data_IF_372012003731
#
_entry.id   IF_372012003731
#
_cell.length_a   1.000
_cell.length_b   1.000
_cell.length_c   1.000
_cell.angle_alpha   90.00
_cell.angle_beta   90.00
_cell.angle_gamma   90.00
#
_symmetry.space_group_name_H-M   'P 1'
#
loop_
_entity.id
_entity.type
_entity.pdbx_description
1 polymer ?
#
# COMPACT_ATOMS: atom_id res chain seq x y z
N UNK A 1 -16.64 21.38 -19.37
CA UNK A 1 -16.23 20.12 -20.64
C UNK A 1 -14.71 20.04 -19.76
N UNK A 2 -14.61 20.48 -20.11
CA UNK A 2 -12.97 20.50 -19.50
C UNK A 2 -12.57 19.89 -18.23
N UNK A 3 -13.04 20.32 -17.31
CA UNK A 3 -13.03 19.21 -16.12
C UNK A 3 -13.44 18.34 -15.76
N UNK A 4 -14.38 17.73 -16.40
CA UNK A 4 -15.04 16.19 -16.46
C UNK A 4 -14.34 15.44 -17.69
N UNK A 5 -13.42 16.05 -18.17
CA UNK A 5 -12.43 15.53 -19.20
C UNK A 5 -10.99 14.88 -17.97
N UNK A 6 -11.03 15.78 -16.76
CA UNK A 6 -10.07 14.84 -15.98
C UNK A 6 -10.14 13.90 -15.73
N UNK A 7 -11.64 13.28 -15.13
CA UNK A 7 -12.03 12.30 -14.40
C UNK A 7 -11.42 11.21 -15.34
N UNK A 8 -11.39 10.91 -16.20
CA UNK A 8 -11.52 9.82 -17.90
C UNK A 8 -10.28 9.78 -17.86
N UNK A 9 -8.97 9.16 -17.78
CA UNK A 9 -7.62 9.25 -17.93
C UNK A 9 -7.54 8.38 -19.00
N UNK A 10 -6.75 7.67 -19.61
CA UNK A 10 -6.02 6.73 -20.50
C UNK A 10 -5.52 5.80 -19.55
N UNK A 11 -5.68 4.60 -19.68
CA UNK A 11 -4.73 3.66 -19.09
C UNK A 11 -3.12 4.15 -19.08
N UNK A 12 -2.68 4.13 -18.15
CA UNK A 12 -1.40 4.15 -17.86
C UNK A 12 -0.17 2.60 -17.55
N UNK A 13 0.32 2.16 -18.60
CA UNK A 13 1.09 1.04 -18.49
C UNK A 13 2.21 1.02 -17.00
N UNK A 14 2.27 1.73 -16.35
CA UNK A 14 3.21 2.05 -15.09
C UNK A 14 2.21 2.10 -13.88
N UNK A 15 1.32 1.95 -13.89
CA UNK A 15 -0.05 2.00 -13.15
C UNK A 15 -0.08 0.07 -12.42
N UNK A 16 0.46 0.17 -11.52
CA UNK A 16 0.67 -1.74 -10.77
C UNK A 16 -0.34 -1.76 -10.74
N UNK A 17 -2.05 -1.22 -10.30
CA UNK A 17 -3.50 -1.90 -10.46
C UNK A 17 -3.92 -2.21 -12.02
N UNK A 18 -3.23 -1.76 -13.16
CA UNK A 18 -3.61 -2.25 -13.93
C UNK A 18 -2.62 -3.01 -15.38
N UNK A 19 -1.96 -3.42 -14.40
CA UNK A 19 -0.96 -3.97 -14.87
C UNK A 19 -1.21 -5.59 -15.00
N UNK A 20 -2.56 -5.63 -15.78
CA UNK A 20 -2.64 -7.05 -16.16
C UNK A 20 -3.42 -7.52 -17.60
N UNK A 21 -2.44 -8.13 -18.58
CA UNK A 21 -2.45 -8.57 -19.34
C UNK A 21 -3.81 -8.18 -20.15
N UNK A 22 -5.35 -8.65 -19.23
CA UNK A 22 -6.87 -8.03 -19.87
C UNK A 22 -6.99 -6.71 -20.16
N UNK A 23 -6.10 -5.90 -19.78
CA UNK A 23 -6.13 -4.18 -19.38
C UNK A 23 -5.46 -3.95 -21.22
N UNK A 24 -4.73 -4.59 -21.55
CA UNK A 24 -3.68 -4.60 -22.69
C UNK A 24 -4.77 -4.94 -24.15
N UNK A 25 -5.45 -6.03 -24.22
CA UNK A 25 -5.68 -7.06 -25.20
C UNK A 25 -6.53 -5.74 -26.27
N UNK A 26 -6.23 -6.00 -27.52
CA UNK A 26 -6.86 -5.01 -28.50
C UNK A 26 -8.15 -5.20 -28.62
N UNK A 27 -8.67 -4.00 -28.58
CA UNK A 27 -10.40 -3.65 -28.83
C UNK A 27 -10.93 -3.82 -26.82
N UNK A 28 -9.73 -3.41 -26.03
CA UNK A 28 -10.52 -2.93 -24.53
C UNK A 28 -10.61 -1.33 -24.93
N UNK A 29 -12.35 -1.46 -24.37
CA UNK A 29 -11.70 0.48 -24.03
C UNK A 29 -10.98 0.92 -22.93
N UNK A 30 -10.29 2.49 -23.44
CA UNK A 30 -9.26 3.15 -22.90
C UNK A 30 -9.29 3.66 -21.82
N UNK A 31 -10.08 3.78 -21.40
CA UNK A 31 -10.15 5.22 -20.57
C UNK A 31 -10.77 3.95 -18.76
N UNK A 32 -10.06 5.25 -17.95
CA UNK A 32 -9.83 4.91 -16.28
C UNK A 32 -10.80 5.34 -16.00
N UNK A 33 -11.62 5.70 -14.75
CA UNK A 33 -12.06 6.30 -14.00
C UNK A 33 -12.45 5.97 -12.15
N UNK A 34 -12.90 6.19 -11.33
CA UNK A 34 -12.68 5.97 -10.32
C UNK A 34 -14.35 6.07 -9.75
N UNK A 35 -14.73 4.91 -9.45
CA UNK A 35 -15.74 4.66 -8.62
C UNK A 35 -16.31 4.22 -7.19
N UNK A 36 -17.08 4.26 -6.97
CA UNK A 36 -17.45 4.12 -5.33
C UNK A 36 -18.72 3.27 -5.69
N UNK A 37 -18.45 1.72 -4.81
CA UNK A 37 -19.79 1.12 -4.43
C UNK A 37 -20.79 1.09 -3.49
N UNK A 38 -19.71 1.40 -2.18
CA UNK A 38 -20.45 1.81 -0.91
C UNK A 38 -19.39 3.24 -0.06
N UNK A 39 -20.37 3.51 0.92
CA UNK A 39 -19.63 4.95 1.56
C UNK A 39 -19.63 4.12 2.82
N UNK A 40 -18.71 5.33 3.81
CA UNK A 40 -18.43 4.44 5.04
C UNK A 40 -17.69 2.95 5.52
N UNK A 41 -17.07 3.00 6.60
CA UNK A 41 -16.66 1.86 7.45
C UNK A 41 -17.19 1.04 8.39
N UNK A 42 -17.28 -0.10 8.60
CA UNK A 42 -18.01 -0.54 9.88
C UNK A 42 -16.60 -1.16 10.80
N UNK A 43 -15.37 -0.95 10.10
CA UNK A 43 -14.00 -0.76 11.38
C UNK A 43 -14.27 0.26 12.10
N UNK A 44 -13.05 0.34 13.30
CA UNK A 44 -13.02 1.28 14.33
C UNK A 44 -11.67 1.28 14.61
N UNK A 45 -10.41 1.27 13.06
CA UNK A 45 -9.08 1.60 13.26
C UNK A 45 -8.70 2.74 13.97
N UNK A 46 -8.01 2.54 15.35
CA UNK A 46 -7.54 3.50 16.10
C UNK A 46 -7.02 5.02 15.48
N UNK A 47 -6.62 4.77 14.04
CA UNK A 47 -5.83 6.00 13.37
C UNK A 47 -6.33 6.86 12.51
N UNK A 48 -7.37 5.61 11.76
CA UNK A 48 -8.28 6.08 10.94
C UNK A 48 -9.53 7.13 10.44
N UNK A 49 -9.35 8.34 10.44
CA UNK A 49 -10.31 9.08 10.44
C UNK A 49 -11.58 8.86 8.98
N UNK A 50 -12.87 8.58 9.44
CA UNK A 50 -13.97 7.89 8.79
C UNK A 50 -14.51 9.01 8.25
N UNK A 51 -14.52 9.03 6.64
CA UNK A 51 -15.25 10.35 6.06
C UNK A 51 -16.63 10.08 6.55
N UNK A 52 -17.13 9.18 6.82
CA UNK A 52 -18.82 9.21 7.24
C UNK A 52 -19.10 7.69 8.39
N UNK A 53 -20.30 8.00 9.31
CA UNK A 53 -20.44 7.23 10.29
C UNK A 53 -21.18 6.28 9.70
N UNK A 54 -21.06 5.16 10.27
CA UNK A 54 -21.66 4.07 9.24
C UNK A 54 -20.86 3.19 8.17
N UNK A 55 -21.93 2.35 7.56
CA UNK A 55 -21.59 2.04 6.30
C UNK A 55 -23.04 2.02 5.63
N UNK A 56 -23.18 2.11 4.23
CA UNK A 56 -24.18 1.83 3.25
C UNK A 56 -23.75 1.80 2.04
N UNK A 57 -24.41 1.30 1.01
CA UNK A 57 -24.44 0.84 0.01
C UNK A 57 -24.77 1.61 -1.20
N UNK A 58 -24.77 1.53 -2.28
CA UNK A 58 -25.25 2.17 -3.22
C UNK A 58 -26.66 1.01 -3.79
N UNK A 59 -27.40 2.14 -4.76
CA UNK A 59 -28.62 1.39 -5.07
C UNK A 59 -27.96 0.78 -6.15
N UNK A 60 -28.03 -0.60 -6.79
CA UNK A 60 -27.81 -1.45 -7.64
C UNK A 60 -28.17 -0.96 -9.04
N UNK A 61 -29.94 -0.81 -9.37
CA UNK A 61 -30.04 -0.26 -10.57
C UNK A 61 -29.73 1.15 -11.10
N UNK A 62 -29.13 2.26 -9.90
CA UNK A 62 -28.21 3.49 -10.30
C UNK A 62 -27.12 3.54 -10.51
N UNK A 63 -26.53 2.49 -9.70
CA UNK A 63 -25.03 1.51 -9.94
C UNK A 63 -25.09 1.29 -11.88
N UNK A 64 -25.78 0.41 -12.13
CA UNK A 64 -26.03 -0.34 -13.19
C UNK A 64 -26.19 1.20 -14.57
N UNK A 65 -26.63 1.75 -14.02
CA UNK A 65 -27.28 2.91 -15.34
C UNK A 65 -25.62 3.55 -15.39
N UNK A 66 -25.21 3.72 -14.11
CA UNK A 66 -24.03 4.65 -14.00
C UNK A 66 -22.93 4.11 -15.19
N UNK A 67 -22.64 2.60 -14.85
CA UNK A 67 -21.70 2.05 -16.02
C UNK A 67 -21.76 2.05 -16.74
N UNK A 68 -23.38 1.76 -17.20
CA UNK A 68 -23.86 1.87 -18.85
C UNK A 68 -23.02 3.08 -19.12
N UNK A 69 -23.48 4.30 -18.51
CA UNK A 69 -23.32 5.42 -19.01
C UNK A 69 -21.84 5.75 -19.53
N UNK A 70 -20.91 5.24 -18.46
CA UNK A 70 -19.74 5.37 -18.44
C UNK A 70 -18.82 4.34 -19.31
N UNK A 71 -19.57 3.26 -19.60
CA UNK A 71 -19.20 2.59 -21.17
C UNK A 71 -19.16 3.25 -22.30
N UNK A 72 -20.90 3.21 -22.42
CA UNK A 72 -21.75 4.08 -23.76
C UNK A 72 -20.93 5.41 -24.18
N UNK A 73 -20.97 6.58 -23.16
CA UNK A 73 -20.62 7.72 -23.48
C UNK A 73 -19.27 8.32 -22.77
N UNK A 74 -18.38 7.40 -22.38
CA UNK A 74 -16.75 7.52 -21.96
C UNK A 74 -16.06 6.86 -22.38
N UNK A 75 -16.51 5.44 -23.11
CA UNK A 75 -15.64 4.50 -23.40
C UNK A 75 -14.40 4.26 -22.29
N UNK A 76 -15.46 4.28 -21.34
CA UNK A 76 -14.61 2.79 -19.95
C UNK A 76 -14.47 1.98 -20.24
N UNK A 77 -13.35 1.49 -19.75
CA UNK A 77 -12.77 0.43 -19.62
C UNK A 77 -12.22 -0.24 -18.39
N UNK A 78 -12.26 0.53 -17.75
CA UNK A 78 -11.62 0.22 -16.34
C UNK A 78 -12.10 0.86 -15.27
N UNK A 79 -12.41 0.04 -14.12
CA UNK A 79 -13.19 1.09 -12.91
C UNK A 79 -12.08 0.83 -12.03
N UNK A 80 -11.50 1.68 -11.01
CA UNK A 80 -11.13 1.98 -9.58
C UNK A 80 -12.24 1.94 -8.27
N UNK A 81 -12.49 1.08 -7.81
CA UNK A 81 -13.50 0.94 -7.05
C UNK A 81 -12.60 1.55 -5.54
N UNK A 82 -13.15 2.74 -5.18
CA UNK A 82 -12.37 3.64 -4.52
C UNK A 82 -12.56 3.82 -2.20
N UNK A 83 -13.31 2.18 -2.37
CA UNK A 83 -14.19 2.21 -1.21
C UNK A 83 -13.45 2.66 0.01
N UNK A 84 -13.63 3.14 1.23
CA UNK A 84 -13.14 2.89 2.06
C UNK A 84 -13.25 1.39 2.94
N UNK A 85 -14.20 0.51 3.07
CA UNK A 85 -14.22 -0.62 2.82
C UNK A 85 -14.66 -1.71 1.96
N UNK A 86 -14.07 -2.34 1.27
CA UNK A 86 -14.66 -2.80 -0.15
C UNK A 86 -14.56 -4.04 0.85
N UNK A 87 -16.04 -4.89 0.29
CA UNK A 87 -15.79 -6.17 0.70
C UNK A 87 -17.19 -6.36 1.60
N UNK A 88 -17.08 -5.45 2.64
CA UNK A 88 -17.80 -5.32 3.75
C UNK A 88 -19.47 -5.84 3.83
N UNK A 89 -19.90 -5.99 2.85
CA UNK A 89 -21.49 -6.77 2.49
C UNK A 89 -21.14 -7.64 1.36
N UNK A 90 -20.64 -8.25 1.70
CA UNK A 90 -20.59 -9.83 0.68
C UNK A 90 -21.65 -9.68 -0.30
N UNK A 91 -23.05 -9.57 0.31
CA UNK A 91 -23.95 -10.37 -0.57
C UNK A 91 -23.79 -8.40 -1.80
N UNK A 92 -24.03 -7.81 -1.64
CA UNK A 92 -23.78 -6.81 -2.55
C UNK A 92 -23.02 -6.91 -2.96
N UNK A 93 -21.72 -6.89 -2.70
CA UNK A 93 -20.02 -6.86 -3.50
C UNK A 93 -20.40 -7.92 -4.39
N UNK A 94 -20.97 -9.19 -4.64
CA UNK A 94 -21.28 -9.98 -5.33
C UNK A 94 -22.20 -9.95 -6.79
N UNK A 95 -22.97 -9.04 -5.83
CA UNK A 95 -24.13 -8.33 -7.12
C UNK A 95 -23.32 -7.24 -8.54
N UNK A 96 -22.51 -6.29 -7.15
CA UNK A 96 -22.07 -5.31 -8.19
C UNK A 96 -20.67 -5.65 -8.94
N UNK A 97 -19.73 -6.88 -8.10
CA UNK A 97 -19.00 -7.64 -9.38
C UNK A 97 -19.72 -8.04 -10.22
N UNK A 98 -20.90 -9.09 -10.56
CA UNK A 98 -21.42 -9.17 -11.51
C UNK A 98 -21.78 -8.15 -12.52
N UNK A 99 -22.10 -7.11 -11.98
CA UNK A 99 -22.77 -6.04 -12.61
C UNK A 99 -21.74 -5.04 -13.52
N UNK A 100 -20.32 -5.33 -12.63
CA UNK A 100 -19.27 -4.66 -13.56
C UNK A 100 -18.79 -5.76 -14.88
N UNK A 101 -19.10 -6.90 -14.22
CA UNK A 101 -18.58 -8.46 -15.73
C UNK A 101 -19.50 -8.14 -16.51
N UNK A 102 -20.68 -8.03 -16.62
CA UNK A 102 -22.13 -7.28 -17.42
C UNK A 102 -21.28 -6.82 -18.06
N UNK A 103 -21.14 -5.87 -17.99
CA UNK A 103 -20.65 -4.63 -19.02
C UNK A 103 -19.78 -4.80 -19.78
N UNK A 104 -18.72 -5.35 -19.16
CA UNK A 104 -17.31 -6.02 -19.67
C UNK A 104 -16.17 -4.86 -19.17
N UNK A 105 -16.20 -4.68 -17.89
CA UNK A 105 -15.18 -3.59 -17.03
C UNK A 105 -14.56 -4.37 -16.24
N UNK A 106 -13.18 -3.99 -16.66
CA UNK A 106 -12.02 -4.48 -15.71
C UNK A 106 -12.29 -3.55 -14.28
N UNK A 107 -11.75 -4.37 -13.26
CA UNK A 107 -11.74 -3.25 -12.38
C UNK A 107 -10.36 -3.76 -11.18
N UNK A 108 -9.75 -2.70 -10.29
CA UNK A 108 -9.53 -2.65 -8.93
C UNK A 108 -9.99 -2.21 -7.96
N UNK A 109 -9.48 -3.04 -6.80
CA UNK A 109 -10.31 -2.14 -5.50
C UNK A 109 -9.17 -1.50 -4.05
N UNK A 110 -9.54 -0.89 -3.75
CA UNK A 110 -8.45 -0.75 -2.43
C UNK A 110 -9.58 -0.51 -1.25
N UNK A 111 -8.93 -0.40 -0.30
CA UNK A 111 -9.76 -0.03 1.04
C UNK A 111 -10.03 -1.71 1.53
N UNK A 112 -9.23 -2.90 1.12
CA UNK A 112 -9.81 -4.16 1.22
C UNK A 112 -9.12 -4.86 3.07
N UNK A 113 -10.22 -5.22 3.60
CA UNK A 113 -9.67 -5.66 4.80
C UNK A 113 -9.44 -7.24 4.80
N UNK A 114 -7.99 -8.12 5.07
CA UNK A 114 -7.60 -8.79 4.81
C UNK A 114 -8.83 -10.23 5.30
N UNK A 115 -9.21 -9.77 6.46
CA UNK A 115 -10.38 -10.92 6.74
C UNK A 115 -11.55 -10.67 6.28
N UNK A 116 -12.17 -10.35 5.30
CA UNK A 116 -12.85 -10.08 4.29
C UNK A 116 -13.64 -10.54 3.07
N UNK A 117 -12.53 -11.33 2.68
CA UNK A 117 -12.15 -12.44 1.71
C UNK A 117 -11.86 -13.37 1.88
N UNK A 118 -11.99 -15.10 1.78
CA UNK A 118 -11.78 -15.98 1.35
C UNK A 118 -11.08 -16.16 -0.34
N UNK A 119 -10.58 -17.43 -0.18
CA UNK A 119 -10.21 -17.70 -1.40
C UNK A 119 -10.93 -17.98 -3.09
N UNK A 120 -12.36 -18.28 -2.60
CA UNK A 120 -12.91 -18.72 -3.36
C UNK A 120 -14.02 -17.00 -3.53
N UNK A 121 -14.08 -16.07 -2.65
CA UNK A 121 -13.90 -14.73 -3.13
C UNK A 121 -13.05 -14.38 -4.15
N UNK A 122 -11.61 -14.32 -3.86
CA UNK A 122 -10.54 -13.84 -4.90
C UNK A 122 -10.98 -14.41 -6.17
N UNK A 123 -11.20 -15.86 -6.02
CA UNK A 123 -11.65 -16.76 -7.55
C UNK A 123 -12.56 -16.14 -8.17
N UNK A 124 -13.69 -15.84 -7.79
CA UNK A 124 -14.75 -14.94 -7.75
C UNK A 124 -14.63 -13.52 -8.82
N UNK A 125 -13.91 -12.92 -7.98
CA UNK A 125 -13.18 -11.76 -8.27
C UNK A 125 -12.12 -11.48 -9.41
N UNK A 126 -11.42 -12.66 -9.58
CA UNK A 126 -10.59 -12.47 -10.56
C UNK A 126 -11.22 -12.55 -11.85
N UNK A 127 -12.01 -14.13 -11.55
CA UNK A 127 -12.68 -14.76 -13.08
C UNK A 127 -14.36 -13.21 -13.65
N UNK A 128 -14.62 -12.49 -12.42
CA UNK A 128 -15.19 -11.40 -12.78
C UNK A 128 -14.62 -9.87 -13.48
N UNK A 129 -13.54 -10.09 -13.81
CA UNK A 129 -12.82 -8.80 -13.83
C UNK A 129 -11.69 -8.13 -13.47
N UNK A 130 -11.61 -8.48 -12.18
CA UNK A 130 -10.66 -7.95 -10.95
C UNK A 130 -9.50 -8.06 -11.61
N UNK A 131 -9.03 -6.76 -11.77
CA UNK A 131 -7.04 -6.60 -12.08
C UNK A 131 -6.20 -7.06 -10.78
N UNK A 132 -6.60 -6.07 -9.34
CA UNK A 132 -5.77 -5.86 -8.42
C UNK A 132 -7.23 -5.55 -7.46
N UNK A 133 -6.31 -6.19 -6.22
CA UNK A 133 -6.22 -5.40 -4.77
C UNK A 133 -5.58 -5.06 -3.88
N UNK A 134 -5.91 -4.13 -3.23
CA UNK A 134 -5.00 -3.48 -2.47
C UNK A 134 -5.41 -3.44 -0.89
N UNK A 135 -4.65 -4.46 0.22
CA UNK A 135 -4.84 -4.89 1.26
C UNK A 135 -4.50 -3.40 2.30
N UNK A 136 -5.10 -3.04 3.27
CA UNK A 136 -4.71 -2.44 4.38
C UNK A 136 -4.19 -3.10 5.45
N UNK A 137 -3.08 -3.72 5.35
CA UNK A 137 -2.45 -4.01 6.70
C UNK A 137 -1.77 -3.51 7.71
N UNK A 138 -1.04 -2.49 7.57
CA UNK A 138 -0.72 -1.00 8.07
C UNK A 138 0.76 -1.86 8.92
N UNK A 139 0.79 -3.22 9.30
CA UNK A 139 1.97 -3.47 10.53
C UNK A 139 2.08 -4.79 10.20
N UNK A 140 3.20 -5.38 10.43
CA UNK A 140 3.65 -7.06 10.71
C UNK A 140 3.38 -7.63 11.98
N UNK A 141 3.16 -6.69 12.72
CA UNK A 141 3.38 -6.90 14.49
C UNK A 141 2.04 -6.86 14.64
N UNK A 142 1.75 -8.18 15.18
CA UNK A 142 0.46 -8.67 16.21
C UNK A 142 0.07 -7.26 17.23
N UNK A 143 1.12 -7.03 18.08
CA UNK A 143 1.07 -5.82 19.07
C UNK A 143 0.39 -4.69 18.70
N UNK A 144 0.93 -4.14 17.27
CA UNK A 144 0.74 -3.11 16.71
C UNK A 144 -0.41 -3.28 15.97
N UNK A 145 -0.61 -4.04 15.60
CA UNK A 145 -2.11 -4.59 14.90
C UNK A 145 -3.18 -4.52 15.67
N UNK A 146 -3.10 -4.86 16.83
CA UNK A 146 -4.22 -4.72 18.88
C UNK A 146 -4.43 -3.79 18.28
N UNK A 147 -3.36 -2.89 18.86
CA UNK A 147 -3.27 -1.37 19.11
C UNK A 147 -4.15 -0.62 18.00
N UNK A 148 -3.79 -0.99 16.83
CA UNK A 148 -4.66 -0.05 15.55
C UNK A 148 -6.28 -0.33 15.97
N UNK A 149 -6.48 -1.72 16.32
CA UNK A 149 -8.03 -1.95 16.41
C UNK A 149 -7.96 -2.59 14.65
N UNK A 150 -7.07 -3.60 14.31
CA UNK A 150 -7.51 -4.16 13.04
C UNK A 150 -8.40 -5.19 13.08
N UNK A 151 -8.61 -5.91 14.41
CA UNK A 151 -9.59 -7.12 14.60
C UNK A 151 -8.68 -8.24 13.34
N UNK A 152 -7.86 -8.73 13.00
CA UNK A 152 -7.15 -9.42 12.67
C UNK A 152 -5.74 -9.65 12.65
N UNK A 153 -5.55 -11.25 12.80
CA UNK A 153 -4.11 -11.59 13.05
C UNK A 153 -2.65 -11.05 11.54
N UNK A 154 -1.72 -11.52 11.98
CA UNK A 154 -0.46 -11.40 10.68
C UNK A 154 -0.57 -12.42 9.88
N UNK A 155 -1.04 -14.01 10.37
CA UNK A 155 -1.74 -15.09 9.56
C UNK A 155 -2.71 -14.61 8.83
N UNK A 156 -3.44 -13.89 8.62
CA UNK A 156 -4.48 -13.59 8.12
C UNK A 156 -4.01 -12.72 6.76
N UNK A 157 -2.76 -12.20 7.00
CA UNK A 157 -2.65 -11.34 6.10
C UNK A 157 -1.79 -12.53 5.00
N UNK A 158 -1.01 -12.75 5.47
CA UNK A 158 -0.17 -13.99 4.49
C UNK A 158 -1.49 -14.98 3.85
N UNK A 159 -2.15 -15.18 4.46
CA UNK A 159 -3.73 -16.32 3.63
C UNK A 159 -3.75 -15.72 2.51
N UNK A 160 -4.14 -14.34 3.11
CA UNK A 160 -5.03 -13.48 1.86
C UNK A 160 -3.64 -12.79 0.72
N UNK A 161 -2.74 -12.28 0.87
CA UNK A 161 -2.39 -12.24 0.14
C UNK A 161 -0.97 -13.43 -0.92
N UNK A 162 -0.84 -14.35 -0.14
CA UNK A 162 -0.73 -16.22 -0.86
C UNK A 162 -1.54 -16.43 -1.63
N UNK A 163 -2.95 -16.03 -1.36
CA UNK A 163 -4.18 -16.78 -2.33
C UNK A 163 -4.35 -15.94 -2.91
N UNK A 164 -3.81 -14.23 -3.26
CA UNK A 164 -4.31 -13.98 -4.49
C UNK A 164 -2.70 -14.38 -5.38
N UNK A 165 -1.44 -14.12 -5.00
CA UNK A 165 -0.58 -15.22 -6.07
C UNK A 165 -0.73 -16.64 -6.55
N UNK A 166 -1.04 -17.04 -5.58
CA UNK A 166 -1.71 -18.31 -6.13
C UNK A 166 -2.68 -18.50 -7.23
N UNK A 167 -3.23 -17.99 -7.33
CA UNK A 167 -4.79 -17.39 -8.78
C UNK A 167 -4.45 -16.66 -9.15
N UNK A 168 -2.92 -15.91 -9.19
CA UNK A 168 -2.49 -14.75 -9.97
C UNK A 168 -3.19 -13.88 -10.23
N UNK A 169 -3.76 -12.79 -8.72
CA UNK A 169 -4.57 -12.38 -9.26
C UNK A 169 -2.99 -10.94 -8.48
N UNK A 170 -3.11 -9.93 -8.94
CA UNK A 170 -2.22 -9.13 -8.70
C UNK A 170 -2.09 -8.17 -7.34
N UNK A 171 -1.63 -8.02 -6.53
CA UNK A 171 -1.90 -7.46 -4.59
C UNK A 171 -0.77 -6.01 -4.81
N UNK A 172 -1.24 -4.83 -5.32
CA UNK A 172 -0.15 -3.74 -5.37
C UNK A 172 0.87 -3.44 -4.10
N UNK A 173 1.53 -2.55 -3.98
CA UNK A 173 2.51 -1.99 -2.71
C UNK A 173 1.45 -2.44 -1.92
N UNK A 174 1.86 -2.89 -0.78
CA UNK A 174 1.50 -2.57 0.65
C UNK A 174 1.71 -1.51 1.90
N UNK A 175 0.81 -0.80 2.38
CA UNK A 175 0.99 0.65 3.04
C UNK A 175 1.81 -0.16 4.53
N UNK A 176 2.58 0.21 5.30
CA UNK A 176 2.61 -0.37 6.74
C UNK A 176 3.16 0.91 7.36
N UNK A 177 2.39 1.12 8.32
CA UNK A 177 2.47 2.30 9.33
C UNK A 177 3.67 2.15 10.22
N UNK A 178 4.61 3.13 10.66
CA UNK A 178 5.29 3.00 12.07
C UNK A 178 4.80 4.28 13.01
N UNK A 179 5.37 4.11 14.08
CA UNK A 179 5.30 5.40 15.09
C UNK A 179 4.08 5.22 15.45
N UNK A 180 3.04 4.19 16.02
CA UNK A 180 1.75 4.36 16.55
C UNK A 180 2.35 3.88 18.15
N UNK A 181 1.31 4.62 18.87
CA UNK A 181 1.67 4.17 20.72
C UNK A 181 1.79 2.63 20.83
N UNK A 182 3.06 2.73 21.13
CA UNK A 182 3.85 1.39 21.26
C UNK A 182 4.70 0.75 20.46
N UNK A 183 5.01 1.77 19.37
CA UNK A 183 5.79 0.92 18.44
C UNK A 183 7.56 1.04 19.19
N UNK A 184 8.37 0.24 18.63
CA UNK A 184 9.49 -0.40 19.10
C UNK A 184 10.17 -1.12 18.25
N UNK A 185 11.78 -1.30 18.44
CA UNK A 185 12.73 -1.56 17.77
C UNK A 185 11.66 -3.15 17.33
N UNK A 186 11.12 -3.73 18.74
CA UNK A 186 10.54 -5.31 18.08
C UNK A 186 9.87 -5.24 17.12
N UNK A 187 8.52 -4.44 17.36
CA UNK A 187 7.64 -4.41 16.70
C UNK A 187 7.76 -3.87 15.05
N UNK A 188 8.73 -3.28 15.12
CA UNK A 188 9.15 -2.53 14.07
C UNK A 188 10.59 -4.67 13.12
N UNK A 189 10.63 -4.93 13.62
CA UNK A 189 11.16 -6.15 13.02
C UNK A 189 10.60 -7.22 12.70
N UNK A 190 9.52 -6.69 13.49
CA UNK A 190 8.25 -8.12 13.06
C UNK A 190 7.18 -7.54 11.83
N UNK A 191 7.52 -6.34 11.74
CA UNK A 191 6.96 -5.79 10.39
C UNK A 191 7.63 -6.39 9.23
N UNK A 192 9.17 -5.65 9.20
CA UNK A 192 10.36 -6.30 8.78
C UNK A 192 10.13 -7.30 7.88
N UNK A 193 10.02 -8.50 9.16
CA UNK A 193 10.01 -10.08 8.85
C UNK A 193 8.67 -10.37 8.08
N UNK A 194 7.59 -9.76 8.15
CA UNK A 194 6.22 -9.92 7.40
C UNK A 194 6.59 -10.26 5.91
N UNK A 195 7.07 -8.64 5.83
CA UNK A 195 7.56 -7.95 4.50
C UNK A 195 8.21 -8.17 3.59
N UNK A 196 9.27 -9.67 4.31
CA UNK A 196 10.27 -10.64 3.64
C UNK A 196 9.90 -11.75 3.32
N UNK A 197 9.32 -11.84 4.16
CA UNK A 197 8.20 -13.49 4.07
C UNK A 197 7.00 -13.12 3.03
N UNK A 198 6.45 -12.17 2.66
CA UNK A 198 5.70 -11.62 1.69
C UNK A 198 6.44 -11.69 0.26
N UNK A 199 7.64 -11.10 0.53
CA UNK A 199 8.44 -10.57 -1.05
C UNK A 199 9.23 -11.89 -1.31
N UNK A 200 9.44 -13.31 -0.49
CA UNK A 200 9.91 -14.46 -0.67
C UNK A 200 8.82 -15.54 -1.45
N UNK A 201 7.67 -15.51 -0.98
CA UNK A 201 6.40 -16.05 -1.22
C UNK A 201 6.18 -15.53 -2.73
N UNK A 202 6.01 -14.33 -2.91
CA UNK A 202 5.83 -13.25 -3.99
C UNK A 202 7.00 -13.56 -4.82
N UNK A 203 7.89 -14.26 -4.65
CA UNK A 203 9.30 -13.98 -5.91
C UNK A 203 9.56 -12.38 -6.11
N UNK A 204 9.36 -11.69 -5.51
CA UNK A 204 9.69 -10.10 -5.87
C UNK A 204 11.43 -10.10 -5.43
N UNK A 205 12.29 -9.70 -5.77
CA UNK A 205 13.48 -9.82 -5.72
C UNK A 205 14.15 -8.47 -4.56
N UNK A 206 14.92 -8.66 -3.77
CA UNK A 206 15.54 -8.03 -2.69
C UNK A 206 15.46 -6.72 -3.27
N UNK A 207 16.07 -6.06 -4.19
CA UNK A 207 15.93 -4.61 -4.82
C UNK A 207 14.77 -4.04 -5.06
N UNK A 208 13.77 -4.76 -5.02
CA UNK A 208 12.27 -4.18 -5.48
C UNK A 208 11.20 -4.17 -4.32
N UNK A 209 11.56 -4.85 -2.65
CA UNK A 209 10.96 -5.25 -1.51
C UNK A 209 10.35 -3.50 -1.19
N UNK A 210 11.93 -2.34 -1.35
CA UNK A 210 11.37 -1.21 -1.43
C UNK A 210 10.27 -0.63 -2.19
N UNK A 211 9.96 -0.60 -3.58
CA UNK A 211 9.20 -0.37 -4.12
C UNK A 211 7.91 -0.52 -4.10
N UNK A 212 7.86 -2.54 -3.62
CA UNK A 212 6.40 -2.63 -3.41
C UNK A 212 5.90 -2.53 -2.22
N UNK A 213 6.36 -1.64 -1.28
CA UNK A 213 6.27 -1.78 0.51
C UNK A 213 6.41 0.35 0.37
N UNK A 214 5.04 0.65 0.40
CA UNK A 214 5.18 1.81 1.23
C UNK A 214 5.06 1.98 2.87
N UNK A 215 6.23 2.53 3.30
CA UNK A 215 6.65 2.85 4.55
C UNK A 215 6.28 4.55 5.18
N UNK A 216 5.42 4.31 6.13
CA UNK A 216 4.78 5.89 6.47
C UNK A 216 4.90 5.92 7.82
N UNK A 217 5.44 6.86 8.37
CA UNK A 217 5.37 7.56 9.87
C UNK A 217 3.69 8.32 10.35
N UNK A 218 2.78 7.59 11.43
CA UNK A 218 1.76 7.90 11.45
C UNK A 218 1.13 9.11 12.01
N UNK A 219 0.50 10.21 11.54
CA UNK A 219 -0.02 11.28 11.57
C UNK A 219 -1.01 11.40 12.00
N UNK A 220 -1.16 11.49 13.18
CA UNK A 220 -2.96 11.54 13.93
C UNK A 220 -3.26 12.58 13.31
N UNK A 221 -4.72 11.90 12.86
CA UNK A 221 -5.76 12.60 12.20
C UNK A 221 -6.73 13.31 13.36
N UNK A 222 -7.27 14.47 13.22
CA UNK A 222 -8.25 15.31 13.82
C UNK A 222 -9.27 14.19 14.09
N UNK A 223 -9.98 13.71 15.29
CA UNK A 223 -11.31 13.07 15.52
C UNK A 223 -10.77 11.61 15.49
N UNK A 224 -9.68 11.21 15.78
CA UNK A 224 -9.48 9.58 15.95
C UNK A 224 -8.90 9.21 17.10
N UNK A 225 -9.06 8.53 17.91
CA UNK A 225 -8.04 8.23 19.01
C UNK A 225 -6.88 8.22 19.18
N UNK A 226 -6.17 8.27 18.43
CA UNK A 226 -4.44 8.52 18.28
C UNK A 226 -4.11 9.83 18.63
N UNK A 227 -5.08 10.67 17.85
CA UNK A 227 -5.11 12.44 17.82
C UNK A 227 -5.35 12.64 19.35
N UNK A 228 -6.55 12.05 20.00
CA UNK A 228 -7.19 12.90 21.42
C UNK A 228 -5.87 11.80 22.38
N UNK A 229 -5.54 10.91 22.04
CA UNK A 229 -3.87 10.07 22.96
C UNK A 229 -3.08 11.13 22.70
N UNK A 230 -2.82 11.72 21.46
CA UNK A 230 -1.52 12.65 21.64
C UNK A 230 -2.34 14.10 22.23
N UNK A 231 -3.55 13.94 21.96
CA UNK A 231 -3.46 15.76 23.13
C UNK A 231 -3.56 15.51 24.90
N UNK A 232 -4.45 14.24 24.98
CA UNK A 232 -3.86 13.65 26.81
C UNK A 232 -2.24 13.75 26.82
N UNK A 233 -1.66 13.33 26.28
CA UNK A 233 -0.17 13.54 26.28
C UNK A 233 0.60 14.68 26.56
N UNK A 234 -0.39 15.46 25.98
CA UNK A 234 0.58 17.38 25.55
C UNK A 234 1.32 17.24 24.61
N UNK A 235 1.69 16.14 23.37
CA UNK A 235 2.09 15.96 22.33
C UNK A 235 1.47 16.51 20.93
N UNK A 236 0.11 17.32 21.10
CA UNK A 236 -0.80 17.96 20.51
C UNK A 236 -1.11 19.07 21.25
N UNK A 237 -1.15 20.15 20.38
CA UNK A 237 -1.40 22.02 20.59
C UNK A 237 -3.33 21.41 21.63
N UNK A 238 -3.15 23.05 22.45
CA UNK A 238 -4.62 22.01 23.10
C UNK A 238 -5.90 23.22 23.01
N UNK A 239 -4.95 24.51 22.45
CA UNK A 239 -5.84 25.48 21.91
C UNK A 239 -6.30 25.51 20.88
N UNK A 240 -7.42 25.91 20.30
CA UNK A 240 -7.34 25.80 18.73
C UNK A 240 -6.45 25.96 17.40
N UNK A 241 -5.63 27.41 18.16
CA UNK A 241 -4.34 28.02 16.96
C UNK A 241 -3.76 27.03 16.89
N UNK A 242 -3.50 26.38 18.00
CA UNK A 242 -2.25 25.23 17.92
C UNK A 242 -3.02 24.26 17.05
N UNK A 243 -4.10 23.99 17.17
CA UNK A 243 -4.53 22.59 16.55
C UNK A 243 -4.67 22.66 14.78
N UNK A 244 -5.13 24.43 14.81
CA UNK A 244 -4.66 24.94 13.43
C UNK A 244 -3.35 24.77 12.91
N UNK A 245 -2.47 25.13 13.76
CA UNK A 245 -0.52 25.42 13.03
C UNK A 245 -0.30 23.26 12.97
N UNK A 246 -1.11 22.15 13.57
CA UNK A 246 -1.11 20.88 13.65
C UNK A 246 -1.47 21.12 12.38
N UNK A 247 -2.58 21.14 11.75
CA UNK A 247 -3.28 20.86 10.61
C UNK A 247 -2.35 21.26 9.60
N UNK A 248 -1.91 22.46 9.62
CA UNK A 248 -1.07 22.91 8.69
C UNK A 248 0.10 22.10 8.09
N UNK A 249 0.82 21.53 9.70
CA UNK A 249 1.34 21.03 9.36
C UNK A 249 1.43 20.16 8.85
N UNK A 250 0.57 19.02 8.99
CA UNK A 250 -0.14 17.83 8.70
C UNK A 250 -0.82 17.47 7.43
N UNK A 251 -1.42 18.30 6.41
CA UNK A 251 -1.45 18.66 5.43
C UNK A 251 -0.34 18.34 4.39
N UNK A 252 0.49 18.96 4.73
CA UNK A 252 1.75 18.78 3.66
C UNK A 252 2.52 17.00 3.54
N UNK A 253 1.45 16.22 2.65
CA UNK A 253 1.66 15.42 2.11
C UNK A 253 3.04 14.82 1.92
N UNK A 254 4.11 15.57 1.72
CA UNK A 254 5.50 15.19 1.93
C UNK A 254 6.78 15.10 2.71
N UNK A 255 5.96 15.30 4.71
CA UNK A 255 6.30 15.87 5.20
C UNK A 255 6.07 14.83 6.35
N UNK A 256 5.62 13.52 6.09
CA UNK A 256 5.70 12.60 7.48
C UNK A 256 6.60 12.49 8.02
N UNK A 257 7.67 12.27 7.93
CA UNK A 257 8.60 11.60 8.92
C UNK A 257 9.06 12.56 9.67
N UNK A 258 9.18 14.18 8.85
CA UNK A 258 9.77 15.22 9.42
C UNK A 258 8.69 15.92 10.91
N UNK A 259 7.67 15.19 10.83
CA UNK A 259 6.58 15.63 11.59
C UNK A 259 5.89 14.64 12.58
N UNK A 260 6.54 13.70 12.49
CA UNK A 260 6.37 13.09 13.66
C UNK A 260 5.95 12.94 14.68
N UNK A 261 4.88 12.00 15.77
CA UNK A 261 4.97 13.00 16.67
C UNK A 261 5.42 11.66 17.86
N UNK A 262 6.16 11.71 18.64
CA UNK A 262 6.91 10.67 19.35
C UNK A 262 5.66 10.13 20.30
N UNK A 263 4.95 9.76 19.98
CA UNK A 263 4.17 9.05 21.44
C UNK A 263 4.74 7.73 22.21
N UNK A 264 6.28 7.33 21.80
CA UNK A 264 6.66 6.36 22.21
C UNK A 264 8.26 6.49 23.25
N UNK A 265 8.11 8.27 23.56
CA UNK A 265 9.56 8.77 24.00
C UNK A 265 10.85 7.94 23.41
N UNK A 266 11.06 7.24 22.56
CA UNK A 266 12.03 6.54 21.67
C UNK A 266 12.92 7.45 21.31
N UNK A 267 14.88 7.41 22.08
CA UNK A 267 15.41 8.48 21.13
C UNK A 267 14.58 8.78 19.87
N UNK A 268 15.23 10.40 19.54
CA UNK A 268 14.89 9.99 17.79
C UNK A 268 15.51 9.77 16.74
N UNK A 269 17.08 9.84 17.64
CA UNK A 269 18.10 9.39 16.64
C UNK A 269 17.99 6.97 16.16
N UNK A 270 16.72 6.71 16.81
CA UNK A 270 16.24 5.80 16.87
C UNK A 270 15.23 5.68 16.59
N UNK A 271 14.28 6.34 16.55
CA UNK A 271 12.86 6.63 15.61
C UNK A 271 12.92 6.39 13.68
N UNK A 272 14.23 7.69 13.55
CA UNK A 272 14.94 7.84 11.99
C UNK A 272 15.51 6.43 11.40
N UNK A 273 15.61 5.35 12.50
CA UNK A 273 16.25 3.83 11.85
C UNK A 273 15.10 3.25 11.65
N UNK A 274 13.90 3.31 12.06
CA UNK A 274 12.74 2.58 12.51
C UNK A 274 12.86 1.65 11.00
N UNK A 275 12.49 2.86 9.98
CA UNK A 275 12.23 2.59 8.47
C UNK A 275 13.42 1.57 7.73
N UNK A 276 14.53 2.08 8.06
CA UNK A 276 15.77 1.41 7.76
C UNK A 276 15.68 -0.07 8.34
N UNK A 277 15.77 -0.33 9.62
CA UNK A 277 15.58 -1.53 10.22
C UNK A 277 14.40 -2.54 9.90
N UNK A 278 13.56 -1.88 9.82
CA UNK A 278 12.36 -2.98 8.72
C UNK A 278 12.52 -3.23 7.37
N UNK A 279 13.49 -2.38 6.66
CA UNK A 279 14.03 -3.18 5.40
C UNK A 279 15.25 -4.15 5.68
N UNK A 280 15.95 -3.86 6.75
CA UNK A 280 16.98 -4.18 7.09
C UNK A 280 16.75 -6.04 7.71
N UNK A 281 15.55 -5.84 7.69
CA UNK A 281 15.16 -7.25 8.59
C UNK A 281 13.89 -8.12 7.79
N UNK A 282 13.64 -7.30 6.57
CA UNK A 282 12.54 -7.78 5.36
C UNK A 282 13.64 -8.48 4.54
N UNK A 283 15.05 -7.64 4.23
CA UNK A 283 15.92 -8.39 3.31
C UNK A 283 16.67 -9.79 4.21
N UNK A 284 16.95 -9.37 5.41
CA UNK A 284 17.41 -11.12 6.13
C UNK A 284 16.07 -12.18 5.70
N UNK A 285 14.77 -11.60 6.34
CA UNK A 285 14.31 -12.86 6.37
C UNK A 285 13.63 -13.17 4.64
N UNK A 286 14.11 -12.31 3.85
CA UNK A 286 13.44 -12.60 2.25
C UNK A 286 15.19 -13.54 1.72
N UNK A 287 16.65 -13.24 2.52
CA UNK A 287 17.76 -14.58 1.94
C UNK A 287 17.53 -15.26 2.95
N UNK A 288 17.04 -15.56 4.16
CA UNK A 288 17.25 -16.89 5.05
C UNK A 288 15.92 -17.92 4.05
N UNK A 289 14.53 -17.23 3.65
CA UNK A 289 13.41 -18.15 3.13
C UNK A 289 14.61 -18.55 1.69
N UNK A 290 15.17 -18.03 1.09
CA UNK A 290 15.08 -17.85 -0.77
C UNK A 290 16.57 -19.03 -0.04
N UNK A 291 17.38 -18.84 0.36
CA UNK A 291 18.53 -19.83 0.76
C UNK A 291 18.82 -21.07 0.72
N UNK A 292 17.42 -21.72 1.05
CA UNK A 292 16.80 -22.30 1.37
C UNK A 292 16.32 -23.49 -0.07
N UNK A 293 15.99 -22.70 -0.80
CA UNK A 293 15.75 -22.83 -2.45
C UNK A 293 16.50 -22.99 -3.27
N UNK A 294 16.79 -24.16 -4.14
CA UNK A 294 17.83 -24.19 -5.17
C UNK A 294 17.45 -23.53 -6.22
N UNK A 295 16.20 -22.42 -6.38
CA UNK A 295 15.60 -21.61 -7.51
C UNK A 295 16.53 -20.55 -7.57
N UNK A 296 17.37 -20.24 -6.31
CA UNK A 296 18.06 -18.65 -6.52
C UNK A 296 18.92 -17.96 -7.66
N UNK A 297 19.42 -18.98 -8.42
CA UNK A 297 20.26 -18.75 -9.71
C UNK A 297 19.51 -18.67 -10.89
N UNK A 298 18.06 -19.15 -10.93
CA UNK A 298 17.18 -18.69 -12.23
C UNK A 298 16.99 -17.55 -11.90
N UNK A 299 16.55 -17.14 -10.71
CA UNK A 299 16.06 -15.82 -10.94
C UNK A 299 16.12 -14.49 -10.63
N UNK A 300 17.86 -14.79 -10.23
CA UNK A 300 18.78 -13.65 -10.54
C UNK A 300 19.18 -13.46 -11.99
N UNK A 301 19.21 -14.72 -12.66
CA UNK A 301 19.21 -14.37 -14.02
C UNK A 301 17.69 -13.72 -15.09
N UNK A 302 16.73 -14.37 -14.38
CA UNK A 302 15.41 -13.78 -14.50
C UNK A 302 15.68 -12.16 -14.67
N UNK A 303 16.53 -11.86 -13.48
CA UNK A 303 15.66 -10.44 -12.43
C UNK A 303 16.96 -9.36 -13.34
N UNK A 304 17.95 -10.05 -13.86
CA UNK A 304 18.98 -8.84 -14.63
C UNK A 304 18.47 -9.14 -16.33
N UNK A 305 17.98 -9.95 -16.75
CA UNK A 305 17.27 -9.86 -18.15
C UNK A 305 16.04 -8.92 -17.74
N UNK A 306 15.01 -8.85 -16.84
CA UNK A 306 14.38 -7.98 -16.82
C UNK A 306 14.69 -6.34 -16.80
N UNK A 307 15.53 -6.51 -15.74
CA UNK A 307 16.20 -4.86 -15.22
C UNK A 307 16.92 -4.37 -16.44
N UNK A 308 18.11 -5.37 -17.04
CA UNK A 308 18.48 -4.91 -18.79
C UNK A 308 17.33 -4.56 -19.84
N UNK A 309 16.17 -4.81 -19.72
CA UNK A 309 14.83 -4.69 -20.56
C UNK A 309 14.59 -3.01 -20.33
N UNK A 310 14.61 -2.82 -18.89
CA UNK A 310 13.75 -1.54 -18.28
C UNK A 310 14.75 -0.62 -18.03
N UNK A 311 16.11 -1.53 -18.49
CA UNK A 311 17.59 0.03 -18.58
C UNK A 311 17.13 1.08 -19.94
N UNK A 312 16.42 0.08 -21.01
CA UNK A 312 16.51 0.47 -22.01
C UNK A 312 15.64 1.53 -22.06
N UNK A 313 15.14 1.53 -21.10
CA UNK A 313 13.82 2.95 -20.65
C UNK A 313 14.53 4.33 -20.66
N UNK A 314 14.70 5.46 -21.75
CA UNK A 314 15.77 6.24 -21.08
C UNK A 314 15.28 7.39 -20.21
N UNK A 315 14.16 7.54 -19.47
CA UNK A 315 13.24 7.67 -18.93
C UNK A 315 14.09 7.51 -16.97
N UNK A 316 14.49 5.97 -17.45
CA UNK A 316 15.17 5.14 -15.72
C UNK A 316 16.46 5.74 -15.38
N UNK A 317 17.17 5.99 -16.70
CA UNK A 317 18.32 6.52 -16.86
C UNK A 317 18.38 7.64 -16.23
N UNK A 318 17.57 8.94 -16.48
CA UNK A 318 18.03 10.08 -15.93
C UNK A 318 17.52 9.87 -14.37
N UNK A 319 16.56 9.30 -13.79
CA UNK A 319 16.61 9.09 -12.41
C UNK A 319 17.76 7.98 -11.66
N UNK A 320 18.80 7.09 -11.88
CA UNK A 320 19.94 6.79 -11.76
C UNK A 320 20.87 7.41 -11.65
N UNK A 321 21.54 8.88 -12.08
CA UNK A 321 22.74 9.66 -12.29
C UNK A 321 22.43 10.67 -11.17
N UNK A 322 21.23 11.02 -10.44
CA UNK A 322 21.18 11.96 -9.28
C UNK A 322 22.24 11.60 -8.04
N UNK A 323 23.08 12.26 -8.23
CA UNK A 323 24.44 11.99 -6.91
C UNK A 323 23.20 12.49 -5.85
N UNK A 324 22.79 12.13 -4.60
CA UNK A 324 21.88 11.81 -3.42
C UNK A 324 22.66 12.16 -2.44
N UNK A 325 22.93 13.74 -1.83
CA UNK A 325 23.40 14.03 -0.76
C UNK A 325 22.53 13.65 0.62
N UNK A 326 23.31 13.17 0.92
CA UNK A 326 23.00 12.56 2.38
C UNK A 326 23.35 13.21 3.82
N UNK A 327 22.45 14.15 4.27
CA UNK A 327 23.15 14.43 5.69
C UNK A 327 23.07 14.02 6.69
N UNK A 328 23.71 12.79 6.94
CA UNK A 328 23.63 12.19 8.61
C UNK A 328 24.81 12.85 9.62
N UNK A 329 24.20 13.32 10.63
CA UNK A 329 24.61 14.27 11.87
C UNK A 329 25.48 15.61 11.79
N UNK A 330 24.82 16.15 10.68
CA UNK A 330 25.48 17.34 10.20
C UNK A 330 26.93 17.58 8.98
N UNK A 331 27.06 16.51 8.83
CA UNK A 331 27.96 16.00 7.90
C UNK A 331 27.15 15.40 6.53
N UNK A 332 27.58 16.51 5.33
CA UNK A 332 27.50 16.25 3.99
C UNK A 332 28.04 15.21 3.42
N UNK A 333 27.45 13.93 2.95
CA UNK A 333 28.55 12.99 2.16
C UNK A 333 27.90 12.36 1.03
N UNK A 334 28.73 12.18 -0.03
CA UNK A 334 28.10 12.48 -1.18
C UNK A 334 28.54 10.72 -1.44
N UNK A 335 26.98 10.30 -2.06
CA UNK A 335 27.48 8.81 -1.93
C UNK A 335 27.09 7.84 -3.20
N UNK A 336 28.13 7.52 -3.97
CA UNK A 336 28.00 7.31 -5.37
C UNK A 336 27.19 5.79 -6.12
N UNK A 337 27.00 4.83 -4.13
CA UNK A 337 26.73 3.46 -3.99
C UNK A 337 25.22 3.71 -3.74
N UNK A 338 24.02 2.42 -4.42
CA UNK A 338 22.91 2.41 -3.81
C UNK A 338 23.37 2.22 -2.10
N UNK A 339 22.17 3.28 -1.98
CA UNK A 339 21.72 3.18 -0.21
C UNK A 339 21.82 1.88 0.30
N UNK A 340 20.84 0.78 -0.02
CA UNK A 340 21.36 -0.35 0.49
C UNK A 340 22.76 -1.90 0.08
N UNK A 341 23.95 -1.42 -0.45
CA UNK A 341 24.99 -1.41 -0.67
C UNK A 341 26.22 -1.04 0.52
N UNK A 342 25.83 0.30 0.67
CA UNK A 342 26.85 1.39 1.37
C UNK A 342 26.11 0.78 2.99
N UNK A 343 24.92 0.40 3.54
CA UNK A 343 24.58 -0.17 4.49
C UNK A 343 24.96 -1.59 4.95
N UNK A 344 24.87 -2.14 3.74
CA UNK A 344 25.16 -3.90 4.01
C UNK A 344 26.65 -4.01 4.21
N UNK A 345 27.69 -2.97 4.02
CA UNK A 345 28.80 -3.11 3.55
C UNK A 345 29.73 -2.62 4.71
N UNK A 346 28.99 -1.33 5.26
CA UNK A 346 29.57 -1.17 6.68
C UNK A 346 28.91 -1.16 7.94
N UNK A 347 27.98 -1.73 7.99
CA UNK A 347 27.36 -2.02 9.09
C UNK A 347 27.40 -3.41 9.92
N UNK A 348 27.34 -4.33 8.61
CA UNK A 348 27.51 -6.00 8.94
C UNK A 348 28.65 -6.20 9.00
N UNK A 349 30.03 -5.34 8.77
CA UNK A 349 31.35 -5.58 9.20
C UNK A 349 31.98 -5.18 10.71
N UNK A 350 30.86 -4.26 11.25
CA UNK A 350 30.80 -4.14 12.75
C UNK A 350 30.32 -4.67 14.15
N UNK A 351 29.84 -5.29 13.01
CA UNK A 351 29.00 -6.09 14.68
C UNK A 351 28.54 -7.61 14.22
#
# INVERSE_FOLDING_TARGET
>A
EKAVQNYFRPFDKHEAFIMDERSFEKGRRPMVTSIFLSKGCVAKCTFCQRGAKGYSVYDLSKLETYIKDLKDNYNVGFLVVADENFGSNKKYTYQAVELMHKYDMLWAATGIRVSSVTKEDLLFYKNNGCTSLKFGIESGSQTMLDVMEKKFQVEDIKKALFACHDIGLNSPPLGFMLGMPGESLKTAKESGKLMGEIAAHLKIPTGLIFKHNDLLYTIPLIGTPVYEYGKQLGLIGQSTDEEEKFLEITSNVGAFKRYYINFNGAPMSEVVFWDMLVFLEATRSYEKLMKNKTENKELKQKYINQNNVQALNPHVKAKQNKIRKIEVMGAVTEINVPISQYFVTNFVKEN
#
